data_IF_300833571180
#
_entry.id   IF_300833571180
#
_cell.length_a   1.000
_cell.length_b   1.000
_cell.length_c   1.000
_cell.angle_alpha   90.00
_cell.angle_beta   90.00
_cell.angle_gamma   90.00
#
_symmetry.space_group_name_H-M   'P 1'
#
loop_
_entity.id
_entity.type
_entity.pdbx_description
1 polymer ?
#
# COMPACT_ATOMS: atom_id res chain seq x y z
N UNK A 1 -23.29 -8.17 7.89
CA UNK A 1 -23.38 -8.72 9.55
C UNK A 1 -22.61 -8.97 10.40
N UNK A 2 -21.09 -9.67 9.78
CA UNK A 2 -19.71 -9.61 10.78
C UNK A 2 -18.99 -8.24 10.73
N UNK A 3 -19.15 -7.55 9.33
CA UNK A 3 -18.64 -6.35 9.61
C UNK A 3 -19.40 -5.24 10.02
N UNK A 4 -20.37 -5.33 9.84
CA UNK A 4 -21.13 -4.51 10.83
C UNK A 4 -20.91 -4.08 12.40
N UNK A 5 -21.02 -5.28 13.14
CA UNK A 5 -20.78 -5.48 14.24
C UNK A 5 -19.43 -5.41 14.53
N UNK A 6 -18.41 -5.23 13.69
CA UNK A 6 -17.03 -4.72 14.14
C UNK A 6 -16.41 -3.67 14.57
N UNK A 7 -17.80 -3.11 13.28
CA UNK A 7 -17.40 -1.61 13.06
C UNK A 7 -18.21 -0.75 14.38
N UNK A 8 -19.28 -1.66 15.24
CA UNK A 8 -20.19 -1.09 15.72
C UNK A 8 -19.23 -0.97 17.40
N UNK A 9 -18.59 -1.82 16.88
CA UNK A 9 -17.67 -2.74 18.68
C UNK A 9 -16.74 -1.67 18.67
N UNK A 10 -16.12 -1.15 17.09
CA UNK A 10 -14.98 0.08 16.87
C UNK A 10 -15.67 1.18 17.76
N UNK A 11 -16.72 2.04 16.81
CA UNK A 11 -17.36 2.98 17.52
C UNK A 11 -17.67 2.53 18.89
N UNK A 12 -18.19 1.98 19.86
CA UNK A 12 -18.29 1.66 21.22
C UNK A 12 -17.45 1.73 21.66
N UNK A 13 -16.15 1.83 21.37
CA UNK A 13 -14.64 1.35 21.96
C UNK A 13 -14.08 3.29 22.04
N UNK A 14 -14.29 3.92 20.84
CA UNK A 14 -14.38 5.21 20.05
C UNK A 14 -14.99 5.96 21.51
N UNK A 15 -16.65 5.83 21.56
CA UNK A 15 -17.40 5.89 22.45
C UNK A 15 -16.66 6.02 24.33
N UNK A 16 -16.65 4.97 24.43
CA UNK A 16 -16.02 4.59 25.82
C UNK A 16 -14.75 5.38 26.26
N UNK A 17 -13.64 5.93 24.91
CA UNK A 17 -12.73 6.62 25.04
C UNK A 17 -12.82 8.07 25.22
N UNK A 18 -13.59 8.52 23.98
CA UNK A 18 -13.98 10.10 24.67
C UNK A 18 -15.94 10.13 24.73
N UNK A 19 -16.20 9.86 25.67
CA UNK A 19 -17.50 9.83 26.28
C UNK A 19 -18.14 11.43 26.02
N UNK A 20 -17.31 12.32 26.18
CA UNK A 20 -18.10 13.84 26.00
C UNK A 20 -18.28 14.00 24.17
N UNK A 21 -17.35 13.02 23.52
CA UNK A 21 -17.89 13.33 22.13
C UNK A 21 -18.70 13.01 21.75
N UNK A 22 -19.90 13.68 20.17
CA UNK A 22 -20.93 13.46 20.03
C UNK A 22 -20.60 12.37 18.98
N UNK A 23 -21.60 11.62 18.77
CA UNK A 23 -21.40 10.49 17.51
C UNK A 23 -20.96 10.88 16.09
N UNK A 24 -21.74 12.49 15.66
CA UNK A 24 -20.65 12.94 14.70
C UNK A 24 -19.38 13.11 14.71
N UNK A 25 -18.86 13.60 15.85
CA UNK A 25 -17.34 13.78 16.44
C UNK A 25 -16.58 12.48 16.39
N UNK A 26 -17.46 11.36 16.84
CA UNK A 26 -16.35 10.21 17.07
C UNK A 26 -16.44 9.31 15.34
N UNK A 27 -17.13 9.59 14.86
CA UNK A 27 -17.20 9.28 12.85
C UNK A 27 -15.62 10.43 12.62
N UNK A 28 -15.86 11.26 12.90
CA UNK A 28 -14.99 12.72 12.33
C UNK A 28 -13.54 11.65 12.62
N UNK A 29 -13.53 11.77 13.73
CA UNK A 29 -12.10 10.54 14.43
C UNK A 29 -12.11 9.35 13.62
N UNK A 30 -13.25 8.79 13.35
CA UNK A 30 -12.69 7.21 12.62
C UNK A 30 -12.12 7.68 11.55
N UNK A 31 -12.44 7.98 10.93
CA UNK A 31 -12.12 9.11 9.68
C UNK A 31 -10.46 9.72 9.78
N UNK A 32 -10.41 10.37 10.79
CA UNK A 32 -8.75 11.04 11.17
C UNK A 32 -8.01 9.57 11.02
N UNK A 33 -8.53 8.60 12.17
CA UNK A 33 -7.87 7.50 11.84
C UNK A 33 -7.44 6.77 10.42
N UNK A 34 -8.76 6.41 10.18
CA UNK A 34 -8.82 5.98 8.90
C UNK A 34 -7.40 6.88 7.54
N UNK A 35 -7.40 8.06 7.81
CA UNK A 35 -6.60 8.56 6.72
C UNK A 35 -5.36 8.72 7.32
N UNK A 36 -4.96 8.81 8.67
CA UNK A 36 -3.50 8.54 9.45
C UNK A 36 -3.03 7.19 8.75
N UNK A 37 -3.99 6.02 9.26
CA UNK A 37 -3.65 4.88 9.09
C UNK A 37 -3.09 4.60 7.34
N UNK A 38 -3.67 5.49 6.75
CA UNK A 38 -3.11 5.04 5.19
C UNK A 38 -1.81 6.06 4.80
N UNK A 39 -2.13 6.68 5.75
CA UNK A 39 -0.03 7.67 5.45
C UNK A 39 0.42 6.96 5.99
N UNK A 40 0.53 6.34 7.00
CA UNK A 40 1.72 5.46 7.55
C UNK A 40 2.02 4.17 6.81
N UNK A 41 0.54 3.51 6.24
CA UNK A 41 1.37 2.00 5.65
C UNK A 41 1.38 2.54 3.79
N UNK A 42 1.20 4.32 3.27
CA UNK A 42 1.43 4.49 2.48
C UNK A 42 2.03 3.42 1.20
N UNK A 43 3.52 3.22 1.79
CA UNK A 43 4.85 2.54 0.80
C UNK A 43 4.30 1.48 1.06
N UNK A 44 3.93 0.50 2.06
CA UNK A 44 3.82 -0.79 2.13
C UNK A 44 2.40 -0.99 1.06
N UNK A 45 1.45 -0.37 0.88
CA UNK A 45 0.02 -0.43 0.39
C UNK A 45 0.64 -0.37 -1.66
N UNK A 46 1.59 0.59 -1.69
CA UNK A 46 2.17 0.84 -3.01
C UNK A 46 2.63 -0.25 -3.57
N UNK A 47 3.78 -0.70 -2.70
CA UNK A 47 4.76 -1.94 -3.06
C UNK A 47 3.79 -3.38 -3.37
N UNK A 48 2.52 -3.73 -2.32
CA UNK A 48 1.47 -4.55 -2.57
C UNK A 48 0.79 -4.39 -4.06
N UNK A 49 0.60 -2.94 -4.43
CA UNK A 49 -0.28 -3.02 -5.49
C UNK A 49 0.58 -3.09 -6.77
N UNK A 50 1.75 -2.63 -6.97
CA UNK A 50 2.71 -3.33 -7.91
C UNK A 50 2.86 -5.09 -7.92
N UNK A 51 2.61 -5.40 -6.84
CA UNK A 51 2.99 -6.95 -6.71
C UNK A 51 2.16 -7.75 -7.49
N UNK A 52 0.78 -6.92 -6.72
CA UNK A 52 -0.11 -7.79 -7.43
C UNK A 52 -0.81 -7.32 -8.88
N UNK A 53 0.00 -6.15 -9.62
CA UNK A 53 -0.23 -6.40 -10.79
C UNK A 53 0.88 -7.09 -11.68
N UNK A 54 2.01 -7.12 -11.20
CA UNK A 54 3.32 -8.04 -12.00
C UNK A 54 2.84 -9.37 -11.76
N UNK A 55 1.91 -10.25 -10.15
CA UNK A 55 1.55 -11.28 -10.24
C UNK A 55 0.56 -11.77 -11.18
N UNK A 56 -0.42 -10.70 -11.93
CA UNK A 56 -1.10 -11.27 -12.94
C UNK A 56 -0.88 -10.86 -14.59
N UNK A 57 0.36 -10.41 -14.72
CA UNK A 57 0.79 -9.95 -15.58
C UNK A 57 2.43 -10.80 -16.66
N UNK A 58 2.60 -11.28 -15.58
CA UNK A 58 3.65 -12.87 -15.93
C UNK A 58 4.40 -13.50 -17.20
N UNK A 59 3.70 -12.98 -18.39
CA UNK A 59 3.90 -13.50 -19.46
C UNK A 59 3.48 -12.61 -20.84
N UNK A 60 3.25 -11.33 -20.56
CA UNK A 60 3.37 -10.61 -21.62
C UNK A 60 4.29 -9.98 -22.28
N UNK A 61 4.71 -9.60 -23.58
CA UNK A 61 6.19 -8.94 -23.92
C UNK A 61 5.96 -7.13 -23.84
N UNK A 62 4.91 -7.26 -23.96
CA UNK A 62 4.67 -5.18 -23.07
C UNK A 62 4.19 -5.47 -22.06
N UNK A 63 4.00 -4.04 -21.88
CA UNK A 63 3.42 -4.11 -20.54
C UNK A 63 1.26 -3.93 -20.44
N UNK A 64 0.74 -4.39 -20.40
CA UNK A 64 -0.73 -4.35 -20.73
C UNK A 64 -1.15 -3.35 -20.64
N UNK A 65 -2.18 -2.95 -21.83
CA UNK A 65 -3.24 -1.45 -21.16
C UNK A 65 -3.86 -2.04 -20.01
N UNK A 66 -3.19 -0.80 -19.28
CA UNK A 66 -4.07 -1.48 -17.54
C UNK A 66 -5.68 -0.60 -17.26
N UNK A 67 -5.99 0.33 -18.78
CA UNK A 67 -7.38 0.97 -18.66
C UNK A 67 -8.56 0.09 -18.28
N UNK A 68 -9.31 0.63 -17.01
CA UNK A 68 -10.24 -0.07 -16.64
C UNK A 68 -9.28 -1.37 -15.21
N UNK A 69 -8.51 -1.44 -15.34
CA UNK A 69 -7.68 -2.59 -14.03
C UNK A 69 -7.74 -1.83 -12.67
N UNK A 70 -8.15 -2.25 -11.82
CA UNK A 70 -7.72 -1.54 -10.54
C UNK A 70 -7.51 -2.35 -9.03
N UNK A 71 -6.38 -2.04 -8.26
CA UNK A 71 -6.18 -2.70 -7.21
C UNK A 71 -6.73 -2.15 -5.99
N UNK A 72 -7.62 -3.09 -5.59
CA UNK A 72 -8.86 -2.33 -4.13
C UNK A 72 -7.95 -3.21 -3.15
N UNK A 73 -8.00 -2.44 -2.07
CA UNK A 73 -8.05 -2.76 -0.64
C UNK A 73 -9.16 -2.29 -0.25
N UNK A 74 -9.90 -3.62 1.00
CA UNK A 74 -10.68 -3.47 2.06
C UNK A 74 -10.29 -3.52 3.10
N UNK A 75 -10.52 -2.33 3.71
CA UNK A 75 -10.26 -2.55 5.11
C UNK A 75 -11.38 -2.38 6.29
N UNK A 76 -11.44 -3.48 7.64
CA UNK A 76 -11.77 -3.49 8.41
C UNK A 76 -11.34 -2.94 9.59
N UNK A 77 -11.96 -2.43 11.02
CA UNK A 77 -11.19 -2.19 11.91
C UNK A 77 -10.56 -3.34 13.00
N UNK A 78 -9.48 -3.16 13.72
CA UNK A 78 -9.21 -4.35 14.38
C UNK A 78 -9.05 -3.57 15.71
N UNK A 79 -9.89 -4.86 16.88
CA UNK A 79 -9.77 -4.83 17.98
C UNK A 79 -8.92 -5.61 18.92
N UNK A 80 -7.47 -4.44 18.81
CA UNK A 80 -6.45 -4.75 19.37
C UNK A 80 -6.69 -4.23 21.08
N UNK A 81 -6.11 -5.84 21.78
CA UNK A 81 -6.77 -5.41 23.27
C UNK A 81 -5.55 -4.06 23.82
N UNK A 82 -5.86 -3.29 24.00
CA UNK A 82 -5.49 -1.49 24.59
C UNK A 82 -6.37 -1.41 25.11
N UNK A 83 -6.09 0.50 25.66
CA UNK A 83 -6.74 1.24 26.16
C UNK A 83 -6.47 2.57 25.01
N UNK A 84 -4.83 2.20 24.18
CA UNK A 84 -5.47 3.29 23.20
C UNK A 84 -5.70 2.65 21.89
N UNK A 85 -5.83 3.90 20.76
CA UNK A 85 -6.43 3.43 19.69
C UNK A 85 -4.76 3.88 18.67
N UNK A 86 -4.00 2.92 18.15
CA UNK A 86 -3.10 3.27 17.40
C UNK A 86 -3.47 3.48 16.33
N UNK A 87 -2.99 4.05 15.31
CA UNK A 87 -3.77 4.47 13.96
C UNK A 87 -2.80 3.60 12.99
N UNK A 88 -1.36 3.12 12.92
CA UNK A 88 -0.50 2.64 12.54
C UNK A 88 -1.62 0.56 12.82
N UNK A 89 -2.13 0.25 13.77
CA UNK A 89 -2.89 -0.90 13.75
C UNK A 89 -4.28 -0.67 14.14
N UNK A 90 -4.66 0.60 14.30
CA UNK A 90 -6.66 0.48 14.40
C UNK A 90 -7.30 -0.03 13.05
N UNK A 91 -6.50 -0.54 11.73
CA UNK A 91 -7.47 -1.10 10.64
C UNK A 91 -6.23 -2.61 10.37
N UNK A 92 -7.16 -3.80 10.03
CA UNK A 92 -6.58 -4.75 8.93
C UNK A 92 -6.66 -4.89 7.71
N UNK A 93 -6.17 -5.45 6.90
CA UNK A 93 -6.77 -5.97 5.91
C UNK A 93 -7.72 -6.96 4.95
N UNK A 94 -9.02 -6.88 5.35
CA UNK A 94 -9.74 -7.71 4.91
C UNK A 94 -9.34 -8.61 3.63
N UNK A 95 -9.63 -7.86 2.81
CA UNK A 95 -9.56 -8.30 1.44
C UNK A 95 -8.56 -7.48 -0.14
N UNK A 96 -7.41 -7.92 -0.35
CA UNK A 96 -6.53 -7.18 -1.25
C UNK A 96 -6.72 -7.99 -2.89
N UNK A 97 -7.00 -7.04 -3.83
CA UNK A 97 -7.44 -7.81 -5.46
C UNK A 97 -6.93 -6.76 -5.89
N UNK A 98 -6.56 -7.05 -6.90
CA UNK A 98 -6.82 -6.77 -8.26
C UNK A 98 -7.76 -6.91 -9.26
N UNK A 99 -8.51 -6.20 -9.70
CA UNK A 99 -9.68 -6.39 -10.59
C UNK A 99 -10.06 -5.53 -12.08
N UNK A 100 -10.49 -6.44 -13.09
CA UNK A 100 -11.19 -5.48 -14.01
C UNK A 100 -12.10 -4.94 -13.86
N UNK A 101 -12.23 -3.56 -13.92
CA UNK A 101 -13.66 -2.56 -13.55
C UNK A 101 -14.67 -3.01 -14.77
N UNK A 102 -15.90 -4.14 -14.53
CA UNK A 102 -16.93 -3.70 -15.68
C UNK A 102 -17.11 -2.39 -16.13
N UNK A 103 -17.84 -2.44 -17.02
CA UNK A 103 -18.36 -0.89 -17.64
C UNK A 103 -18.90 0.22 -17.00
N UNK A 104 -19.28 -0.27 -15.96
CA UNK A 104 -19.89 0.91 -14.96
C UNK A 104 -18.83 1.22 -14.09
N UNK A 105 -17.87 0.35 -13.69
CA UNK A 105 -16.94 0.60 -12.77
C UNK A 105 -15.84 1.22 -13.73
N UNK A 106 -15.55 0.72 -15.07
CA UNK A 106 -14.60 1.18 -16.25
C UNK A 106 -14.91 2.70 -16.38
N UNK A 107 -16.32 3.14 -16.54
CA UNK A 107 -16.23 4.91 -16.72
C UNK A 107 -16.10 5.60 -14.86
N UNK A 108 -16.23 4.95 -13.88
CA UNK A 108 -16.24 5.35 -12.61
C UNK A 108 -14.53 4.89 -12.83
N UNK A 109 -13.10 4.22 -13.20
CA UNK A 109 -12.00 3.91 -12.72
C UNK A 109 -11.12 4.70 -14.43
N UNK A 110 -12.10 5.03 -15.32
CA UNK A 110 -11.32 6.04 -16.21
C UNK A 110 -11.63 7.59 -15.50
N UNK A 111 -12.94 8.34 -14.48
CA UNK A 111 -12.41 9.19 -13.59
C UNK A 111 -11.82 8.74 -12.17
N UNK A 112 -11.63 7.95 -12.08
CA UNK A 112 -10.54 7.75 -10.70
C UNK A 112 -8.79 8.06 -11.66
N UNK A 113 -8.44 9.50 -11.34
CA UNK A 113 -7.83 10.76 -12.11
C UNK A 113 -8.42 12.04 -12.55
N UNK A 114 -9.62 11.64 -12.47
CA UNK A 114 -10.11 13.21 -13.48
C UNK A 114 -11.54 13.72 -12.30
N UNK A 115 -11.76 12.80 -11.34
CA UNK A 115 -12.92 13.93 -10.34
C UNK A 115 -11.89 14.96 -9.78
N UNK A 116 -10.85 15.29 -9.61
CA UNK A 116 -10.12 16.44 -8.97
C UNK A 116 -9.37 18.19 -9.71
N UNK A 117 -8.93 16.89 -10.87
CA UNK A 117 -7.49 17.93 -11.58
C UNK A 117 -7.41 17.69 -13.06
N UNK A 118 -7.18 18.41 -13.66
CA UNK A 118 -6.89 18.80 -14.71
C UNK A 118 -5.91 17.58 -15.73
N UNK A 119 -5.48 16.48 -15.29
CA UNK A 119 -4.33 15.65 -15.54
C UNK A 119 -4.17 14.49 -14.91
N UNK A 120 -4.05 13.52 -15.71
CA UNK A 120 -3.96 12.37 -15.53
C UNK A 120 -2.82 11.57 -14.48
N UNK A 121 -3.32 10.35 -14.09
CA UNK A 121 -2.25 10.14 -13.05
C UNK A 121 -1.18 10.04 -13.57
N UNK A 122 -0.75 9.87 -14.85
CA UNK A 122 0.47 9.45 -15.51
C UNK A 122 1.43 10.92 -15.49
N UNK A 123 0.34 11.65 -15.74
CA UNK A 123 1.20 13.25 -16.41
C UNK A 123 1.58 13.63 -14.87
N UNK A 124 1.19 13.02 -13.70
CA UNK A 124 1.61 13.48 -11.99
C UNK A 124 2.71 12.79 -11.85
N UNK A 125 2.77 11.31 -12.23
CA UNK A 125 4.16 10.55 -12.04
C UNK A 125 5.50 11.19 -12.64
N UNK A 126 4.63 11.55 -13.79
CA UNK A 126 5.98 12.03 -15.02
C UNK A 126 6.49 13.30 -14.24
N UNK A 127 5.45 14.59 -13.64
CA UNK A 127 5.93 15.45 -13.41
C UNK A 127 6.82 15.26 -11.92
N UNK A 128 6.49 14.32 -11.38
CA UNK A 128 6.84 13.94 -9.85
C UNK A 128 8.63 12.89 -9.92
N UNK A 129 8.42 12.22 -11.25
CA UNK A 129 9.77 11.99 -11.51
C UNK A 129 10.81 12.90 -11.85
N UNK A 130 10.18 14.19 -12.63
CA UNK A 130 11.19 15.16 -13.36
C UNK A 130 11.53 15.64 -11.81
N UNK A 131 10.59 16.37 -11.10
CA UNK A 131 10.88 16.91 -9.72
C UNK A 131 11.49 16.67 -8.75
N UNK A 132 11.97 14.90 -8.91
CA UNK A 132 12.74 14.43 -7.94
C UNK A 132 14.19 13.80 -8.71
N UNK A 133 14.18 14.21 -9.85
CA UNK A 133 15.56 13.99 -10.70
C UNK A 133 15.42 12.24 -10.69
N UNK A 134 14.38 11.63 -11.07
CA UNK A 134 14.12 9.84 -11.38
C UNK A 134 14.61 9.76 -12.60
N UNK A 135 15.95 8.64 -12.57
CA UNK A 135 16.36 8.56 -13.50
C UNK A 135 15.93 7.32 -14.37
N UNK A 136 15.04 6.29 -13.74
CA UNK A 136 14.53 5.15 -14.26
C UNK A 136 12.67 5.87 -14.99
N UNK A 137 12.97 5.15 -16.30
CA UNK A 137 11.38 5.44 -17.04
C UNK A 137 10.20 5.16 -15.95
N UNK A 138 9.54 5.81 -16.35
CA UNK A 138 8.05 5.46 -15.98
C UNK A 138 6.93 4.45 -17.23
N UNK A 139 6.80 2.64 -16.85
CA UNK A 139 6.22 2.37 -17.51
C UNK A 139 4.89 2.73 -17.60
N UNK A 140 3.90 3.25 -16.41
CA UNK A 140 3.14 3.31 -16.21
C UNK A 140 2.05 3.67 -14.66
N UNK A 141 1.22 4.14 -14.69
CA UNK A 141 0.57 4.26 -13.27
C UNK A 141 -0.96 3.27 -12.99
N UNK A 142 -0.81 2.91 -11.98
CA UNK A 142 -1.91 1.50 -11.55
C UNK A 142 -2.76 2.36 -10.76
N UNK A 143 -4.07 2.60 -11.17
CA UNK A 143 -5.16 2.93 -10.19
C UNK A 143 -5.32 2.43 -8.76
N UNK A 144 -4.84 2.27 -7.63
CA UNK A 144 -5.35 2.37 -6.11
C UNK A 144 -6.31 2.80 -5.60
N UNK A 145 -7.20 1.03 -4.41
CA UNK A 145 -8.13 2.15 -3.87
C UNK A 145 -8.19 1.58 -2.29
N UNK A 146 -8.23 2.21 -1.41
CA UNK A 146 -8.58 1.77 0.16
C UNK A 146 -9.91 2.13 0.54
N UNK A 147 -10.64 1.07 1.29
CA UNK A 147 -12.02 1.27 1.05
C UNK A 147 -12.03 1.06 3.05
N UNK A 148 -12.74 1.90 3.23
CA UNK A 148 -12.97 1.21 4.95
C UNK A 148 -14.68 2.44 4.74
N UNK A 149 -15.52 1.28 5.33
CA UNK A 149 -16.99 1.77 4.89
C UNK A 149 -17.45 2.63 3.88
N UNK A 150 -18.05 3.59 4.15
CA UNK A 150 -18.56 4.31 3.32
C UNK A 150 -17.16 5.43 2.45
N UNK A 151 -16.30 5.31 3.12
CA UNK A 151 -14.91 6.60 2.94
C UNK A 151 -13.64 5.98 2.05
N UNK A 152 -12.98 6.23 0.75
CA UNK A 152 -12.90 5.77 -0.30
C UNK A 152 -11.87 6.47 -0.42
N UNK A 153 -10.39 6.43 -0.22
CA UNK A 153 -9.18 6.95 -0.32
C UNK A 153 -8.57 6.27 -2.19
N UNK A 154 -8.49 7.39 -2.76
CA UNK A 154 -8.12 6.63 -4.02
C UNK A 154 -6.59 7.23 -4.61
N UNK A 155 -5.50 6.65 -5.02
CA UNK A 155 -4.30 7.13 -5.46
C UNK A 155 -3.94 6.39 -6.54
N UNK A 156 -2.78 6.16 -7.17
CA UNK A 156 -2.17 5.70 -7.87
C UNK A 156 -0.82 5.22 -7.67
N UNK A 157 -0.16 4.06 -8.15
CA UNK A 157 1.30 3.77 -7.86
C UNK A 157 1.72 3.81 -9.10
N UNK A 158 3.03 4.31 -9.63
CA UNK A 158 3.93 4.26 -10.24
C UNK A 158 4.78 3.20 -10.30
N UNK A 159 4.67 2.12 -11.84
CA UNK A 159 5.93 1.57 -12.08
C UNK A 159 7.01 1.86 -12.84
N UNK A 160 8.06 2.16 -12.35
CA UNK A 160 8.99 2.12 -12.76
C UNK A 160 9.67 1.02 -13.46
N UNK A 161 10.85 1.65 -14.72
CA UNK A 161 11.83 0.59 -14.90
C UNK A 161 12.53 0.44 -13.22
N UNK A 162 13.14 -1.22 -13.33
CA UNK A 162 14.11 -1.30 -12.13
C UNK A 162 15.27 -0.86 -12.06
N UNK A 163 15.84 -0.09 -10.98
CA UNK A 163 17.24 0.50 -10.71
C UNK A 163 18.07 -0.87 -10.94
N UNK A 164 19.31 -0.57 -11.42
CA UNK A 164 20.53 -1.40 -11.64
C UNK A 164 20.64 -2.07 -10.41
N UNK A 165 20.59 -1.70 -9.04
CA UNK A 165 20.62 -2.47 -8.11
C UNK A 165 19.30 -3.50 -7.88
N UNK A 166 18.23 -2.70 -7.98
CA UNK A 166 16.64 -3.68 -8.17
C UNK A 166 17.45 -5.17 -8.69
N UNK A 167 17.51 -4.48 -10.00
CA UNK A 167 17.87 -5.39 -10.99
C UNK A 167 18.62 -7.04 -10.69
N UNK A 168 19.53 -6.82 -9.99
CA UNK A 168 20.69 -8.00 -9.35
C UNK A 168 19.89 -8.61 -8.51
N UNK A 169 18.96 -7.58 -7.21
CA UNK A 169 18.44 -8.44 -6.16
C UNK A 169 16.57 -8.97 -6.91
N UNK A 170 16.30 -8.78 -8.24
CA UNK A 170 15.17 -9.61 -9.15
C UNK A 170 16.14 -11.32 -9.60
N UNK A 171 17.48 -10.74 -10.11
CA UNK A 171 18.13 -11.63 -10.28
C UNK A 171 18.21 -12.52 -9.64
N UNK A 172 18.87 -12.20 -8.08
CA UNK A 172 18.77 -13.24 -7.14
C UNK A 172 17.67 -14.07 -6.87
N UNK A 173 15.88 -13.43 -6.63
CA UNK A 173 14.86 -13.76 -6.71
C UNK A 173 14.17 -14.81 -7.86
N UNK A 174 15.24 -14.37 -8.81
CA UNK A 174 14.74 -15.55 -9.73
C UNK A 174 15.02 -17.45 -9.71
N UNK A 175 16.35 -16.92 -8.95
CA UNK A 175 16.79 -18.40 -8.42
C UNK A 175 16.03 -18.88 -7.15
N UNK A 176 15.12 -18.41 -6.67
CA UNK A 176 14.48 -19.01 -5.33
C UNK A 176 13.11 -19.57 -6.19
N UNK A 177 13.00 -20.96 -4.94
CA UNK A 177 11.92 -21.71 -5.44
C UNK A 177 10.82 -21.02 -5.07
N UNK A 178 10.85 -19.68 -3.97
CA UNK A 178 9.72 -19.04 -3.44
C UNK A 178 9.36 -17.92 -4.23
N UNK A 179 7.78 -18.06 -4.78
CA UNK A 179 7.37 -17.13 -5.70
C UNK A 179 6.82 -15.96 -4.48
N UNK A 180 8.03 -14.96 -4.71
CA UNK A 180 8.27 -13.54 -3.87
C UNK A 180 6.71 -12.43 -4.31
N UNK A 181 6.29 -13.17 -5.57
CA UNK A 181 5.14 -12.15 -5.71
C UNK A 181 3.86 -12.43 -5.12
N UNK A 182 3.53 -14.11 -5.06
CA UNK A 182 2.50 -14.87 -4.62
C UNK A 182 2.91 -14.16 -2.82
N UNK A 183 4.08 -13.28 -1.74
CA UNK A 183 3.76 -13.40 -0.63
C UNK A 183 3.60 -12.13 -0.10
N UNK A 184 3.29 -11.05 -1.59
CA UNK A 184 3.25 -9.55 -1.13
C UNK A 184 1.96 -9.50 -0.21
N UNK A 185 1.20 -9.98 -0.76
CA UNK A 185 -0.74 -9.85 -0.28
C UNK A 185 -0.93 -10.37 1.29
N UNK A 186 -0.04 -11.37 1.70
CA UNK A 186 -0.24 -12.02 2.85
C UNK A 186 1.14 -10.96 3.77
N UNK A 187 1.82 -10.61 3.35
CA UNK A 187 2.58 -10.01 3.93
C UNK A 187 2.34 -8.60 4.03
N UNK A 188 1.85 -7.90 3.95
CA UNK A 188 1.02 -6.90 3.45
C UNK A 188 0.27 -6.74 5.03
N UNK A 189 -0.73 -7.76 4.76
CA UNK A 189 -1.79 -8.32 5.72
C UNK A 189 -1.10 -8.30 7.11
N UNK A 190 0.06 -9.25 7.53
CA UNK A 190 1.61 -9.10 8.29
C UNK A 190 1.72 -8.39 8.90
N UNK A 191 2.32 -7.32 8.31
CA UNK A 191 2.68 -5.78 7.95
C UNK A 191 1.45 -5.59 8.71
N UNK A 192 0.24 -4.66 8.41
CA UNK A 192 -0.44 -4.31 8.94
C UNK A 192 -1.20 -4.58 10.07
N UNK A 193 -1.33 -6.00 10.86
CA UNK A 193 -1.56 -6.44 11.93
C UNK A 193 -0.61 -6.31 12.89
N UNK A 194 0.61 -5.87 12.51
CA UNK A 194 2.11 -5.92 13.51
C UNK A 194 2.16 -4.05 13.91
N UNK A 195 1.35 -3.56 13.05
CA UNK A 195 1.77 -2.02 12.88
C UNK A 195 3.05 -2.07 12.07
N UNK A 196 3.69 -2.70 11.60
CA UNK A 196 4.78 -2.43 10.68
C UNK A 196 4.78 -1.76 9.32
N UNK A 197 5.64 -0.96 8.73
CA UNK A 197 5.77 -0.45 7.76
C UNK A 197 6.89 -0.32 6.90
N UNK A 198 6.45 0.12 5.58
CA UNK A 198 7.59 0.34 4.64
C UNK A 198 8.24 1.67 5.21
N UNK A 199 9.91 1.44 5.24
CA UNK A 199 10.38 3.37 5.05
C UNK A 199 12.02 2.90 4.88
N UNK A 200 12.23 4.05 5.09
CA UNK A 200 11.79 5.81 5.47
C UNK A 200 10.38 6.30 3.88
N UNK A 201 9.92 7.08 4.63
CA UNK A 201 8.67 7.33 3.17
C UNK A 201 9.29 8.22 2.55
N UNK A 202 10.43 8.88 2.31
CA UNK A 202 10.99 10.15 1.13
C UNK A 202 12.66 9.31 0.82
N UNK A 203 12.63 7.89 0.41
CA UNK A 203 13.65 6.78 -0.12
C UNK A 203 13.45 7.53 -1.77
N UNK A 204 14.80 7.32 -1.87
CA UNK A 204 14.41 8.32 -2.83
C UNK A 204 14.37 7.02 -4.50
N UNK A 205 14.06 7.86 -5.69
CA UNK A 205 13.08 6.47 -6.44
C UNK A 205 14.25 5.58 -7.15
N UNK A 206 15.23 5.26 -6.71
CA UNK A 206 16.63 4.61 -7.16
C UNK A 206 16.46 3.26 -5.71
N UNK A 207 16.31 3.88 -4.76
CA UNK A 207 16.56 2.97 -3.79
C UNK A 207 15.58 1.72 -2.63
N UNK A 208 14.97 1.32 -3.89
CA UNK A 208 13.96 -0.20 -3.77
C UNK A 208 14.85 -1.20 -2.85
N UNK A 209 15.97 -1.37 -3.31
CA UNK A 209 16.77 -1.90 -2.15
C UNK A 209 17.42 -1.43 -1.04
N UNK A 210 17.08 -0.06 -0.89
CA UNK A 210 17.43 0.80 1.16
C UNK A 210 16.23 0.74 1.59
N UNK A 211 14.58 0.26 1.06
CA UNK A 211 13.44 0.29 1.93
C UNK A 211 13.65 -1.19 2.90
N UNK A 212 13.28 -0.57 3.96
CA UNK A 212 12.92 -1.41 5.51
C UNK A 212 11.84 -1.74 5.48
N UNK A 213 11.71 -3.13 6.31
CA UNK A 213 10.26 -2.90 7.78
C UNK A 213 10.95 -1.87 8.62
N UNK A 214 9.64 -1.48 9.22
CA UNK A 214 9.98 -0.28 10.24
C UNK A 214 8.83 -0.20 10.89
N UNK A 215 8.55 0.15 12.27
CA UNK A 215 7.53 0.66 13.08
C UNK A 215 7.13 2.24 12.47
N UNK A 216 5.87 2.27 12.99
CA UNK A 216 5.26 3.71 12.61
C UNK A 216 5.49 3.95 14.45
N UNK A 217 5.98 4.85 14.99
CA UNK A 217 6.26 5.12 16.10
C UNK A 217 5.30 6.51 16.31
N UNK A 218 4.53 6.64 17.19
CA UNK A 218 3.99 7.94 17.55
C UNK A 218 5.20 9.30 18.65
N UNK A 219 5.61 10.27 18.34
CA UNK A 219 6.25 10.68 18.85
C UNK A 219 6.17 11.52 19.65
N UNK A 220 4.76 12.04 19.93
CA UNK A 220 4.38 13.36 20.49
C UNK A 220 3.12 13.97 19.67
N UNK A 221 4.32 14.60 18.40
CA UNK A 221 3.65 15.66 17.51
C UNK A 221 3.69 15.21 16.11
N UNK A 222 4.61 13.66 16.17
CA UNK A 222 5.22 13.36 14.84
C UNK A 222 5.25 12.06 14.88
N UNK A 223 4.69 11.47 13.87
CA UNK A 223 5.53 9.96 13.29
C UNK A 223 6.77 9.70 12.81
N UNK A 224 7.47 8.93 13.66
CA UNK A 224 8.74 8.69 13.42
C UNK A 224 8.09 7.01 12.53
N UNK A 225 9.50 7.07 11.67
CA UNK A 225 9.47 5.30 11.04
C UNK A 225 11.06 5.07 11.73
N UNK A 226 10.96 3.66 12.61
CA UNK A 226 11.80 3.36 13.00
C UNK A 226 12.51 1.68 12.54
N UNK A 227 13.21 1.41 12.16
CA UNK A 227 13.60 0.43 11.74
C UNK A 227 13.44 -0.57 12.46
N UNK A 228 13.10 -2.18 11.98
CA UNK A 228 13.47 -3.37 12.85
C UNK A 228 14.81 -3.73 12.54
N UNK A 229 15.24 -4.54 13.45
CA UNK A 229 16.74 -5.31 12.70
C UNK A 229 16.39 -6.23 11.85
N UNK A 230 17.54 -6.75 11.34
CA UNK A 230 17.35 -7.71 10.72
C UNK A 230 17.01 -9.42 11.12
N UNK A 231 17.50 -9.10 12.31
CA UNK A 231 16.84 -10.57 12.74
C UNK A 231 15.35 -10.17 13.33
N UNK A 232 15.19 -8.91 13.62
CA UNK A 232 13.48 -8.87 13.68
C UNK A 232 12.67 -9.34 12.59
N UNK A 233 12.78 -8.69 11.53
CA UNK A 233 12.52 -8.80 10.27
C UNK A 233 12.55 -10.04 9.77
N UNK A 234 13.79 -10.74 9.96
CA UNK A 234 13.89 -11.94 9.79
C UNK A 234 12.99 -13.35 10.41
N UNK A 235 12.53 -13.15 12.07
CA UNK A 235 11.87 -13.44 12.74
C UNK A 235 10.27 -13.72 12.47
N UNK A 236 10.08 -12.42 12.14
CA UNK A 236 8.61 -11.66 11.34
C UNK A 236 8.28 -12.89 10.18
N UNK A 237 9.32 -13.47 9.16
CA UNK A 237 8.91 -13.50 7.94
C UNK A 237 9.34 -12.67 6.63
N UNK A 238 9.50 -11.44 7.36
CA UNK A 238 9.96 -10.74 6.00
C UNK A 238 10.83 -10.98 4.76
N UNK A 239 10.65 -10.32 3.41
CA UNK A 239 11.55 -9.72 2.60
C UNK A 239 12.76 -9.53 3.13
N UNK A 240 14.52 -9.69 2.78
CA UNK A 240 15.05 -9.00 2.76
C UNK A 240 15.31 -7.38 2.65
N UNK A 241 14.88 -7.42 0.59
CA UNK A 241 14.38 -6.60 0.22
C UNK A 241 12.97 -6.39 0.18
N UNK A 242 12.38 -5.71 0.83
CA UNK A 242 10.66 -5.40 0.55
C UNK A 242 10.34 -4.41 -0.14
N UNK A 243 11.68 -3.24 -0.65
CA UNK A 243 11.19 -2.53 -1.41
C UNK A 243 11.01 -2.84 -3.37
N UNK A 244 11.75 -4.08 -3.09
CA UNK A 244 12.08 -4.71 -4.56
C UNK A 244 10.85 -5.54 -4.67
N UNK A 245 10.28 -5.49 -5.90
CA UNK A 245 8.72 -5.66 -6.33
C UNK A 245 8.87 -5.84 -7.56
N UNK A 246 8.88 -7.36 -8.17
CA UNK A 246 8.66 -7.38 -9.73
C UNK A 246 9.83 -8.29 -9.77
N UNK A 247 9.96 -8.27 -11.55
CA UNK A 247 10.69 -9.29 -12.36
C UNK A 247 11.85 -8.80 -12.74
N UNK A 248 13.05 -9.37 -13.30
CA UNK A 248 13.88 -8.80 -14.62
C UNK A 248 12.82 -9.28 -15.70
N UNK A 249 13.31 -7.95 -16.08
CA UNK A 249 12.68 -8.38 -17.98
C UNK A 249 13.12 -9.38 -18.35
N UNK A 250 12.61 -10.61 -19.10
CA UNK A 250 13.52 -11.88 -19.77
C UNK A 250 14.92 -11.32 -20.42
N UNK A 251 15.85 -12.00 -19.88
CA UNK A 251 17.05 -12.07 -20.99
C UNK A 251 16.70 -12.83 -21.97
N UNK A 252 16.29 -12.54 -23.18
CA UNK A 252 16.30 -12.91 -24.27
C UNK A 252 17.58 -13.63 -24.35
N UNK A 253 17.58 -15.16 -24.61
CA UNK A 253 18.49 -15.60 -25.00
C UNK A 253 18.70 -15.87 -26.53
#
# INVERSE_FOLDING_TARGET
MESETECQSFMDRLASRYPEESEKQLHEREMALFLQWYQLHAISLQKAAVAAVLDNIHHLPDFPDLTGWIFGIVLRPCMISGNDIDASTAFCVDLARLACANNIQQKWALNIGLVGGDSSWQDKWQRWAVDNDATQNLVTAIPMTVMFHNCIKMASVPIFEPSYGAQAVLGLRALDSVDHLKRWIPTLKAMVLRGHVLGPPIARPDEDVGIRVGNAQNLGTEWAWVPLTDEEAEQAGYLEFPGVVGSIMQVSG
#
